data_IF_625563418718
#
_entry.id   IF_625563418718
#
_cell.length_a   1.000
_cell.length_b   1.000
_cell.length_c   1.000
_cell.angle_alpha   90.00
_cell.angle_beta   90.00
_cell.angle_gamma   90.00
#
_symmetry.space_group_name_H-M   'P 1'
#
loop_
_entity.id
_entity.type
_entity.pdbx_description
1 polymer ?
2 non-polymer ?
3 non-polymer ?
4 non-polymer ?
5 water ?
#
# COMPACT_ATOMS: atom_id res chain seq x y z
N UNK A 8 -1.69 4.10 27.33
CA UNK A 8 -0.38 4.30 26.74
C UNK A 8 -0.09 3.25 25.68
N UNK A 9 0.84 2.35 25.98
CA UNK A 9 1.20 1.27 25.05
C UNK A 9 0.22 0.11 25.16
N UNK A 10 -0.68 0.18 26.14
CA UNK A 10 -1.67 -0.87 26.35
C UNK A 10 -2.79 -0.78 25.34
N UNK A 11 -3.07 0.43 24.87
CA UNK A 11 -4.11 0.65 23.88
C UNK A 11 -3.70 0.10 22.51
N UNK A 12 -2.40 0.12 22.25
CA UNK A 12 -1.86 -0.39 21.00
C UNK A 12 -1.89 -1.92 20.98
N UNK A 13 -1.51 -2.52 22.10
CA UNK A 13 -1.49 -3.98 22.21
C UNK A 13 -2.91 -4.55 22.15
N UNK A 14 -3.88 -3.81 22.66
CA UNK A 14 -5.27 -4.21 22.57
C UNK A 14 -5.75 -4.11 21.13
N UNK A 15 -5.27 -3.10 20.42
CA UNK A 15 -5.62 -2.90 19.03
C UNK A 15 -5.15 -4.06 18.16
N UNK A 16 -3.97 -4.58 18.47
CA UNK A 16 -3.43 -5.73 17.75
C UNK A 16 -4.29 -6.97 17.96
N UNK A 17 -4.76 -7.14 19.19
CA UNK A 17 -5.61 -8.28 19.54
C UNK A 17 -6.96 -8.20 18.83
N UNK A 18 -7.51 -6.99 18.75
CA UNK A 18 -8.78 -6.77 18.08
C UNK A 18 -8.68 -7.09 16.59
N UNK A 19 -7.64 -6.58 15.94
CA UNK A 19 -7.41 -6.83 14.52
C UNK A 19 -7.22 -8.31 14.24
N UNK A 20 -6.49 -8.99 15.12
CA UNK A 20 -6.33 -10.44 15.01
C UNK A 20 -7.64 -11.14 15.32
N UNK A 21 -8.41 -10.56 16.23
CA UNK A 21 -9.70 -11.12 16.62
C UNK A 21 -10.71 -11.13 15.49
N UNK A 22 -10.81 -10.00 14.78
CA UNK A 22 -11.72 -9.88 13.65
C UNK A 22 -11.36 -10.88 12.54
N UNK A 23 -10.06 -11.10 12.35
CA UNK A 23 -9.57 -12.05 11.35
C UNK A 23 -9.97 -13.47 11.70
N UNK A 24 -9.99 -13.79 12.99
CA UNK A 24 -10.38 -15.11 13.47
C UNK A 24 -11.89 -15.29 13.34
N UNK A 25 -12.63 -14.23 13.66
CA UNK A 25 -14.09 -14.27 13.56
C UNK A 25 -14.56 -14.41 12.11
N UNK A 26 -13.74 -13.92 11.18
CA UNK A 26 -14.08 -13.98 9.76
C UNK A 26 -13.30 -15.10 9.05
N UNK A 27 -12.71 -15.99 9.84
CA UNK A 27 -11.93 -17.09 9.29
C UNK A 27 -12.81 -18.13 8.61
N UNK A 28 -12.29 -18.75 7.56
CA UNK A 28 -13.00 -19.82 6.87
C UNK A 28 -13.02 -21.08 7.73
N UNK A 29 -11.98 -21.26 8.51
CA UNK A 29 -11.89 -22.39 9.43
C UNK A 29 -10.87 -22.10 10.54
N UNK A 30 -11.36 -21.76 11.72
CA UNK A 30 -10.52 -21.39 12.85
C UNK A 30 -9.70 -22.57 13.37
N UNK A 31 -10.23 -23.78 13.18
CA UNK A 31 -9.56 -24.99 13.65
C UNK A 31 -8.48 -25.44 12.67
N UNK A 32 -8.43 -24.80 11.51
CA UNK A 32 -7.45 -25.14 10.49
C UNK A 32 -6.27 -24.16 10.51
N UNK A 33 -6.37 -23.16 11.38
CA UNK A 33 -5.32 -22.15 11.51
C UNK A 33 -4.02 -22.74 12.04
N UNK A 34 -2.96 -22.63 11.26
CA UNK A 34 -1.64 -23.08 11.67
C UNK A 34 -1.00 -22.08 12.62
N UNK A 35 -0.81 -22.51 13.87
CA UNK A 35 -0.28 -21.62 14.91
C UNK A 35 1.18 -21.24 14.64
N UNK A 36 1.90 -22.11 13.95
CA UNK A 36 3.27 -21.81 13.56
C UNK A 36 3.31 -20.73 12.50
N UNK A 37 2.42 -20.85 11.52
CA UNK A 37 2.36 -19.92 10.39
C UNK A 37 1.94 -18.52 10.84
N UNK A 38 0.76 -18.41 11.43
CA UNK A 38 0.23 -17.12 11.82
C UNK A 38 0.93 -16.57 13.06
N UNK A 39 1.58 -17.45 13.81
CA UNK A 39 2.33 -17.05 14.99
C UNK A 39 3.64 -16.41 14.60
N UNK A 40 4.32 -17.00 13.63
CA UNK A 40 5.58 -16.48 13.15
C UNK A 40 5.39 -15.27 12.26
N UNK A 41 4.31 -15.27 11.49
CA UNK A 41 4.02 -14.15 10.58
C UNK A 41 3.82 -12.86 11.36
N UNK A 42 3.04 -12.93 12.43
CA UNK A 42 2.84 -11.77 13.29
C UNK A 42 4.14 -11.43 14.03
N UNK A 43 4.92 -12.45 14.34
CA UNK A 43 6.19 -12.26 15.03
C UNK A 43 7.19 -11.53 14.15
N UNK A 44 7.27 -11.95 12.89
CA UNK A 44 8.18 -11.33 11.93
C UNK A 44 7.80 -9.87 11.67
N UNK A 45 6.53 -9.63 11.42
CA UNK A 45 6.04 -8.27 11.16
C UNK A 45 6.28 -7.36 12.37
N UNK A 46 6.13 -7.92 13.56
CA UNK A 46 6.34 -7.18 14.80
C UNK A 46 7.83 -6.95 15.05
N UNK A 47 8.64 -7.97 14.78
CA UNK A 47 10.08 -7.87 14.97
C UNK A 47 10.72 -6.97 13.91
N UNK A 48 10.15 -6.98 12.71
CA UNK A 48 10.61 -6.12 11.63
C UNK A 48 10.31 -4.66 11.99
N UNK A 49 9.15 -4.43 12.60
CA UNK A 49 8.78 -3.11 13.05
C UNK A 49 9.68 -2.65 14.18
N UNK A 50 9.96 -3.55 15.12
CA UNK A 50 10.85 -3.24 16.24
C UNK A 50 12.27 -2.97 15.74
N UNK A 51 12.64 -3.67 14.66
CA UNK A 51 13.98 -3.54 14.10
C UNK A 51 14.23 -2.14 13.53
N UNK A 52 13.43 -1.77 12.54
CA UNK A 52 13.69 -0.56 11.76
C UNK A 52 13.07 0.71 12.33
N UNK A 53 12.33 0.58 13.43
CA UNK A 53 11.67 1.75 14.00
C UNK A 53 12.09 2.02 15.45
N UNK A 54 12.74 1.05 16.08
CA UNK A 54 13.14 1.21 17.48
C UNK A 54 14.64 1.09 17.69
N UNK A 55 15.21 -0.07 17.38
CA UNK A 55 16.63 -0.31 17.61
C UNK A 55 17.47 0.60 16.71
N UNK A 56 18.65 1.02 17.21
CA UNK A 56 19.54 1.96 16.51
C UNK A 56 19.99 1.47 15.13
N UNK A 57 20.51 0.25 15.07
CA UNK A 57 21.07 -0.28 13.82
C UNK A 57 20.02 -0.40 12.73
N UNK A 58 18.81 -0.85 13.12
CA UNK A 58 17.73 -1.02 12.17
C UNK A 58 17.24 0.30 11.59
N UNK A 59 17.33 1.36 12.40
CA UNK A 59 16.94 2.69 11.95
C UNK A 59 17.95 3.25 10.96
N UNK A 60 19.21 2.84 11.11
CA UNK A 60 20.26 3.29 10.21
C UNK A 60 20.17 2.62 8.84
N UNK A 61 19.73 1.38 8.83
CA UNK A 61 19.54 0.64 7.59
C UNK A 61 18.33 1.14 6.83
N UNK A 62 17.29 1.54 7.56
CA UNK A 62 16.07 2.04 6.94
C UNK A 62 16.29 3.43 6.37
N UNK A 63 16.97 4.30 7.12
CA UNK A 63 17.27 5.64 6.66
C UNK A 63 18.33 5.60 5.55
N UNK A 64 19.12 4.53 5.52
CA UNK A 64 20.12 4.35 4.49
C UNK A 64 19.50 3.92 3.18
N UNK A 65 18.45 3.11 3.27
CA UNK A 65 17.73 2.63 2.09
C UNK A 65 16.83 3.72 1.55
N UNK A 66 16.23 4.49 2.46
CA UNK A 66 15.33 5.58 2.08
C UNK A 66 16.08 6.71 1.38
N UNK A 67 17.29 7.01 1.87
CA UNK A 67 18.14 8.03 1.25
C UNK A 67 18.60 7.58 -0.13
N UNK A 68 18.78 6.27 -0.29
CA UNK A 68 19.16 5.69 -1.57
C UNK A 68 18.01 5.84 -2.56
N UNK A 69 16.80 5.53 -2.10
CA UNK A 69 15.59 5.69 -2.91
C UNK A 69 15.37 7.16 -3.26
N UNK A 70 15.62 8.04 -2.28
CA UNK A 70 15.46 9.47 -2.47
C UNK A 70 16.40 10.01 -3.55
N UNK A 71 17.59 9.44 -3.63
CA UNK A 71 18.56 9.84 -4.65
C UNK A 71 18.14 9.37 -6.04
N UNK A 72 17.57 8.16 -6.11
CA UNK A 72 17.10 7.60 -7.36
C UNK A 72 15.96 8.44 -7.93
N UNK A 73 15.08 8.92 -7.05
CA UNK A 73 13.97 9.77 -7.45
C UNK A 73 14.47 11.08 -8.07
N UNK A 74 15.46 11.70 -7.43
CA UNK A 74 16.04 12.93 -7.92
C UNK A 74 16.80 12.73 -9.23
N UNK A 75 17.35 11.53 -9.41
CA UNK A 75 18.02 11.18 -10.67
C UNK A 75 17.02 11.07 -11.80
N UNK A 76 15.87 10.46 -11.51
CA UNK A 76 14.82 10.32 -12.49
C UNK A 76 14.15 11.63 -12.81
N UNK A 77 14.34 12.62 -11.93
CA UNK A 77 13.76 13.95 -12.11
C UNK A 77 14.50 14.76 -13.18
N UNK A 78 15.64 14.25 -13.63
CA UNK A 78 16.38 14.88 -14.72
C UNK A 78 15.66 14.64 -16.04
N UNK A 79 14.91 13.55 -16.11
CA UNK A 79 14.16 13.21 -17.30
C UNK A 79 12.92 14.07 -17.46
N UNK A 80 12.23 14.33 -16.35
CA UNK A 80 11.02 15.15 -16.38
C UNK A 80 11.37 16.63 -16.43
N UNK A 81 12.60 16.96 -16.05
CA UNK A 81 13.07 18.34 -16.13
C UNK A 81 13.40 18.72 -17.57
N UNK A 82 13.73 17.70 -18.37
CA UNK A 82 14.02 17.91 -19.78
C UNK A 82 12.74 18.12 -20.58
N UNK A 83 11.70 17.40 -20.21
CA UNK A 83 10.44 17.42 -20.96
C UNK A 83 9.60 18.66 -20.65
N UNK A 84 9.47 18.98 -19.37
CA UNK A 84 8.60 20.06 -18.94
C UNK A 84 9.37 21.31 -18.55
N UNK A 85 10.69 21.29 -18.75
CA UNK A 85 11.54 22.46 -18.61
C UNK A 85 11.35 23.30 -17.35
N UNK A 86 10.89 24.53 -17.55
CA UNK A 86 10.75 25.48 -16.46
C UNK A 86 9.46 25.32 -15.66
N UNK A 87 8.57 24.46 -16.14
CA UNK A 87 7.31 24.21 -15.43
C UNK A 87 7.55 23.36 -14.18
N UNK A 88 8.73 22.79 -14.08
CA UNK A 88 9.14 22.03 -12.90
C UNK A 88 10.36 22.67 -12.25
N UNK A 89 10.55 23.96 -12.49
CA UNK A 89 11.68 24.70 -11.94
C UNK A 89 11.27 25.47 -10.69
N UNK A 90 12.23 26.18 -10.11
CA UNK A 90 11.99 26.96 -8.90
C UNK A 90 11.28 28.27 -9.18
N UNK A 91 11.19 28.64 -10.46
CA UNK A 91 10.55 29.88 -10.86
C UNK A 91 9.03 29.77 -10.70
N UNK A 92 8.53 28.54 -10.66
CA UNK A 92 7.11 28.27 -10.52
C UNK A 92 6.56 28.74 -9.17
N UNK A 93 7.41 28.67 -8.15
CA UNK A 93 7.01 29.08 -6.81
C UNK A 93 7.13 30.59 -6.63
N UNK A 94 7.88 31.23 -7.50
CA UNK A 94 8.06 32.67 -7.47
C UNK A 94 6.94 33.37 -8.22
N UNK A 95 6.17 32.59 -8.99
CA UNK A 95 5.10 33.12 -9.82
C UNK A 95 3.73 32.70 -9.30
N UNK A 96 3.56 31.40 -9.06
CA UNK A 96 2.28 30.87 -8.64
C UNK A 96 2.24 30.60 -7.14
N UNK A 97 3.38 30.71 -6.49
CA UNK A 97 3.47 30.48 -5.06
C UNK A 97 3.34 29.01 -4.70
N UNK A 98 2.31 28.68 -3.95
CA UNK A 98 2.05 27.30 -3.56
C UNK A 98 1.49 26.49 -4.72
N UNK A 99 0.85 27.18 -5.65
CA UNK A 99 0.25 26.52 -6.81
C UNK A 99 1.27 26.27 -7.91
N UNK A 100 2.53 26.61 -7.65
CA UNK A 100 3.58 26.38 -8.61
C UNK A 100 3.90 24.91 -8.76
N UNK A 101 3.64 24.16 -7.70
CA UNK A 101 3.85 22.71 -7.72
C UNK A 101 2.77 22.04 -8.57
N UNK A 102 3.12 21.68 -9.81
CA UNK A 102 2.18 21.04 -10.71
C UNK A 102 2.26 19.52 -10.57
N UNK A 103 1.21 18.94 -9.99
CA UNK A 103 1.17 17.50 -9.71
C UNK A 103 1.38 16.64 -10.95
N UNK A 104 0.86 17.10 -12.08
CA UNK A 104 0.90 16.33 -13.32
C UNK A 104 2.32 16.22 -13.88
N UNK A 105 3.17 17.19 -13.55
CA UNK A 105 4.52 17.23 -14.09
C UNK A 105 5.56 16.83 -13.05
N UNK A 106 5.18 16.89 -11.78
CA UNK A 106 6.10 16.60 -10.68
C UNK A 106 6.03 15.15 -10.22
N UNK A 107 4.82 14.67 -9.97
CA UNK A 107 4.62 13.36 -9.38
C UNK A 107 4.42 12.24 -10.41
N UNK A 108 3.57 12.50 -11.41
CA UNK A 108 3.23 11.50 -12.42
C UNK A 108 4.41 10.94 -13.22
N UNK A 109 5.36 11.79 -13.65
CA UNK A 109 6.48 11.21 -14.41
C UNK A 109 7.38 10.28 -13.58
N UNK A 110 7.27 10.36 -12.27
CA UNK A 110 8.05 9.48 -11.39
C UNK A 110 7.61 8.03 -11.54
N UNK A 111 6.33 7.84 -11.88
CA UNK A 111 5.79 6.51 -12.11
C UNK A 111 6.40 5.90 -13.35
N UNK A 112 6.68 6.74 -14.34
CA UNK A 112 7.26 6.30 -15.60
C UNK A 112 8.71 5.84 -15.43
N UNK A 113 9.49 6.66 -14.73
CA UNK A 113 10.91 6.37 -14.52
C UNK A 113 11.13 5.14 -13.66
N UNK A 114 10.37 5.02 -12.58
CA UNK A 114 10.53 3.91 -11.65
C UNK A 114 10.07 2.58 -12.24
N UNK A 115 9.01 2.64 -13.07
CA UNK A 115 8.52 1.44 -13.73
C UNK A 115 9.56 0.94 -14.74
N UNK A 116 10.32 1.88 -15.31
CA UNK A 116 11.39 1.53 -16.24
C UNK A 116 12.59 0.98 -15.49
N UNK A 117 12.87 1.55 -14.31
CA UNK A 117 14.00 1.11 -13.49
C UNK A 117 13.82 -0.31 -12.99
N UNK A 118 12.64 -0.59 -12.43
CA UNK A 118 12.33 -1.92 -11.92
C UNK A 118 12.38 -2.95 -13.06
N UNK A 119 11.94 -2.53 -14.24
CA UNK A 119 12.00 -3.38 -15.42
C UNK A 119 13.43 -3.72 -15.80
N UNK A 120 14.34 -2.77 -15.55
CA UNK A 120 15.76 -2.98 -15.80
C UNK A 120 16.35 -3.95 -14.76
N UNK A 121 16.02 -3.71 -13.49
CA UNK A 121 16.53 -4.53 -12.40
C UNK A 121 15.99 -5.96 -12.47
N UNK A 122 14.89 -6.14 -13.18
CA UNK A 122 14.34 -7.47 -13.42
C UNK A 122 15.16 -8.19 -14.49
N UNK A 123 15.57 -7.45 -15.52
CA UNK A 123 16.37 -8.00 -16.60
C UNK A 123 17.75 -8.43 -16.12
N UNK A 124 18.31 -7.67 -15.18
CA UNK A 124 19.64 -7.95 -14.64
C UNK A 124 19.60 -9.06 -13.60
N UNK A 125 18.40 -9.49 -13.23
CA UNK A 125 18.24 -10.56 -12.26
C UNK A 125 18.41 -10.08 -10.82
N UNK A 126 18.53 -8.76 -10.67
CA UNK A 126 18.72 -8.16 -9.34
C UNK A 126 17.46 -8.30 -8.49
N UNK A 127 16.31 -8.06 -9.11
CA UNK A 127 15.04 -8.15 -8.40
C UNK A 127 14.73 -9.59 -7.98
N UNK A 128 14.93 -10.53 -8.89
CA UNK A 128 14.67 -11.94 -8.61
C UNK A 128 15.57 -12.47 -7.49
N UNK A 129 16.79 -11.92 -7.42
CA UNK A 129 17.76 -12.34 -6.41
C UNK A 129 17.32 -11.96 -5.00
N UNK A 130 16.74 -10.77 -4.86
CA UNK A 130 16.29 -10.30 -3.57
C UNK A 130 15.00 -11.01 -3.14
N UNK A 131 14.09 -11.19 -4.08
CA UNK A 131 12.82 -11.87 -3.80
C UNK A 131 13.04 -13.33 -3.39
N UNK A 132 13.99 -13.98 -4.05
CA UNK A 132 14.30 -15.38 -3.78
C UNK A 132 14.83 -15.55 -2.35
N UNK A 133 15.51 -14.53 -1.85
CA UNK A 133 16.04 -14.55 -0.49
C UNK A 133 14.93 -14.28 0.53
N UNK A 134 14.17 -13.21 0.31
CA UNK A 134 13.09 -12.85 1.21
C UNK A 134 11.97 -13.89 1.19
N UNK A 135 11.64 -14.37 -0.01
CA UNK A 135 10.60 -15.37 -0.15
C UNK A 135 11.00 -16.71 0.42
N UNK A 136 12.29 -17.03 0.33
CA UNK A 136 12.81 -18.27 0.86
C UNK A 136 12.86 -18.28 2.37
N UNK A 137 13.08 -17.10 2.95
CA UNK A 137 13.14 -16.97 4.40
C UNK A 137 11.77 -17.01 5.04
N UNK A 138 10.74 -16.73 4.25
CA UNK A 138 9.37 -16.73 4.74
C UNK A 138 8.78 -18.13 4.76
N UNK A 139 9.05 -18.91 3.72
CA UNK A 139 8.48 -20.25 3.61
C UNK A 139 9.15 -21.23 4.57
N UNK A 140 10.39 -20.92 4.97
CA UNK A 140 11.12 -21.78 5.89
C UNK A 140 10.82 -21.43 7.34
N UNK A 141 10.19 -20.27 7.56
CA UNK A 141 9.89 -19.80 8.90
C UNK A 141 8.40 -19.89 9.21
N UNK A 142 7.57 -19.79 8.17
CA UNK A 142 6.13 -19.80 8.36
C UNK A 142 5.52 -21.14 7.93
N UNK A 143 6.23 -21.86 7.07
CA UNK A 143 5.74 -23.12 6.55
C UNK A 143 4.85 -22.94 5.34
N UNK A 144 4.76 -21.70 4.87
CA UNK A 144 3.97 -21.38 3.68
C UNK A 144 4.62 -22.01 2.45
N UNK A 145 3.84 -22.14 1.38
CA UNK A 145 4.34 -22.78 0.16
C UNK A 145 5.34 -21.90 -0.57
N UNK A 146 6.06 -22.49 -1.52
CA UNK A 146 7.10 -21.80 -2.26
C UNK A 146 6.57 -20.63 -3.08
N UNK A 147 5.46 -20.86 -3.77
CA UNK A 147 4.90 -19.88 -4.70
C UNK A 147 4.35 -18.64 -3.98
N UNK A 148 3.53 -18.85 -2.95
CA UNK A 148 2.87 -17.75 -2.26
C UNK A 148 3.86 -16.92 -1.45
N UNK A 149 4.99 -17.53 -1.08
CA UNK A 149 6.01 -16.83 -0.32
C UNK A 149 6.84 -15.92 -1.22
N UNK A 150 7.03 -16.34 -2.47
CA UNK A 150 7.77 -15.54 -3.44
C UNK A 150 6.91 -14.36 -3.91
N UNK A 151 5.61 -14.59 -4.03
CA UNK A 151 4.68 -13.54 -4.43
C UNK A 151 4.54 -12.50 -3.32
N UNK A 152 4.68 -12.95 -2.07
CA UNK A 152 4.62 -12.06 -0.93
C UNK A 152 5.85 -11.16 -0.87
N UNK A 153 7.01 -11.74 -1.17
CA UNK A 153 8.27 -11.00 -1.16
C UNK A 153 8.36 -10.08 -2.37
N UNK A 154 7.76 -10.49 -3.48
CA UNK A 154 7.77 -9.70 -4.70
C UNK A 154 6.88 -8.46 -4.54
N UNK A 155 5.81 -8.60 -3.77
CA UNK A 155 4.85 -7.52 -3.57
C UNK A 155 5.39 -6.37 -2.75
N UNK A 156 6.59 -6.55 -2.18
CA UNK A 156 7.26 -5.50 -1.44
C UNK A 156 7.69 -4.40 -2.41
N UNK A 157 8.03 -4.79 -3.62
CA UNK A 157 8.60 -3.86 -4.60
C UNK A 157 7.63 -3.53 -5.74
N UNK A 158 6.95 -4.54 -6.27
CA UNK A 158 6.06 -4.33 -7.42
C UNK A 158 4.59 -4.45 -7.04
N UNK A 159 3.73 -4.22 -8.03
CA UNK A 159 2.29 -4.19 -7.83
C UNK A 159 1.63 -5.54 -7.59
N UNK A 160 0.31 -5.50 -7.41
CA UNK A 160 -0.46 -6.69 -7.10
C UNK A 160 -0.61 -7.65 -8.28
N UNK A 161 -0.51 -7.12 -9.49
CA UNK A 161 -0.65 -7.93 -10.70
C UNK A 161 0.71 -8.28 -11.33
N UNK A 162 1.76 -7.61 -10.87
CA UNK A 162 3.10 -7.83 -11.40
C UNK A 162 3.87 -8.84 -10.54
N UNK A 163 3.49 -8.94 -9.28
CA UNK A 163 4.17 -9.82 -8.33
C UNK A 163 3.97 -11.32 -8.62
N UNK A 164 2.73 -11.76 -8.94
CA UNK A 164 2.60 -13.20 -9.18
C UNK A 164 3.24 -13.67 -10.49
N UNK A 165 3.85 -12.77 -11.24
CA UNK A 165 4.48 -13.11 -12.51
C UNK A 165 5.72 -13.98 -12.32
N UNK A 166 6.29 -13.92 -11.11
CA UNK A 166 7.50 -14.68 -10.80
C UNK A 166 7.17 -16.15 -10.61
N UNK A 167 5.89 -16.44 -10.41
CA UNK A 167 5.44 -17.82 -10.19
C UNK A 167 4.17 -18.11 -10.98
N UNK A 168 4.09 -17.57 -12.19
CA UNK A 168 2.89 -17.72 -13.02
C UNK A 168 2.59 -19.15 -13.51
N UNK A 169 3.60 -20.04 -13.61
CA UNK A 169 3.13 -21.38 -14.00
C UNK A 169 2.54 -22.17 -12.84
N UNK A 170 2.63 -21.63 -11.63
CA UNK A 170 2.11 -22.31 -10.45
C UNK A 170 0.77 -21.74 -10.01
N UNK A 171 0.38 -20.63 -10.62
CA UNK A 171 -0.87 -19.95 -10.29
C UNK A 171 -2.15 -20.72 -10.69
N UNK A 172 -2.20 -21.28 -11.92
CA UNK A 172 -3.45 -21.94 -12.30
C UNK A 172 -3.81 -23.17 -11.46
N UNK A 173 -2.82 -23.77 -10.79
CA UNK A 173 -3.05 -25.00 -10.05
C UNK A 173 -2.75 -24.88 -8.56
N UNK A 174 -2.72 -23.66 -8.04
CA UNK A 174 -2.52 -23.46 -6.61
C UNK A 174 -3.84 -23.50 -5.88
N UNK A 175 -3.81 -23.89 -4.61
CA UNK A 175 -5.02 -24.07 -3.81
C UNK A 175 -5.73 -22.76 -3.53
N UNK A 176 -6.94 -22.85 -2.98
CA UNK A 176 -7.74 -21.67 -2.69
C UNK A 176 -7.10 -20.81 -1.61
N UNK A 177 -6.36 -21.46 -0.71
CA UNK A 177 -5.66 -20.74 0.35
C UNK A 177 -4.42 -20.05 -0.19
N UNK A 178 -3.79 -20.67 -1.20
CA UNK A 178 -2.63 -20.08 -1.85
C UNK A 178 -3.03 -18.86 -2.67
N UNK A 179 -4.06 -19.02 -3.49
CA UNK A 179 -4.55 -17.93 -4.34
C UNK A 179 -5.02 -16.76 -3.51
N UNK A 180 -5.66 -17.05 -2.37
CA UNK A 180 -6.13 -16.01 -1.46
C UNK A 180 -4.96 -15.22 -0.89
N UNK A 181 -3.88 -15.93 -0.55
CA UNK A 181 -2.69 -15.29 -0.01
C UNK A 181 -2.00 -14.44 -1.07
N UNK A 182 -2.06 -14.90 -2.32
CA UNK A 182 -1.52 -14.13 -3.44
C UNK A 182 -2.32 -12.84 -3.63
N UNK A 183 -3.63 -12.95 -3.53
CA UNK A 183 -4.50 -11.79 -3.63
C UNK A 183 -4.24 -10.82 -2.49
N UNK A 184 -4.06 -11.35 -1.28
CA UNK A 184 -3.84 -10.52 -0.10
C UNK A 184 -2.45 -9.91 -0.09
N UNK A 185 -1.49 -10.60 -0.70
CA UNK A 185 -0.13 -10.11 -0.77
C UNK A 185 -0.03 -8.81 -1.54
N UNK A 186 -0.89 -8.67 -2.55
CA UNK A 186 -0.90 -7.48 -3.38
C UNK A 186 -1.82 -6.39 -2.88
N UNK A 187 -2.80 -6.79 -2.06
CA UNK A 187 -3.74 -5.84 -1.50
C UNK A 187 -3.19 -5.17 -0.24
N UNK A 188 -2.28 -5.87 0.45
CA UNK A 188 -1.68 -5.37 1.67
C UNK A 188 -0.47 -4.49 1.37
N UNK A 189 -0.07 -4.46 0.10
CA UNK A 189 1.12 -3.72 -0.31
C UNK A 189 0.83 -2.76 -1.46
N UNK A 190 1.88 -2.07 -1.90
CA UNK A 190 1.77 -1.15 -3.03
C UNK A 190 2.77 -1.53 -4.12
N UNK A 191 3.16 -0.55 -4.94
CA UNK A 191 4.17 -0.75 -5.96
C UNK A 191 5.29 0.26 -5.80
N UNK A 192 6.46 -0.06 -6.35
CA UNK A 192 7.61 0.83 -6.26
C UNK A 192 7.39 2.14 -6.99
N UNK A 193 6.61 2.09 -8.05
CA UNK A 193 6.30 3.27 -8.84
C UNK A 193 5.52 4.31 -8.05
N UNK A 194 4.36 3.90 -7.53
CA UNK A 194 3.51 4.80 -6.76
C UNK A 194 4.15 5.19 -5.43
N UNK A 195 5.06 4.35 -4.95
CA UNK A 195 5.79 4.64 -3.71
C UNK A 195 6.61 5.90 -3.87
N UNK A 196 7.37 5.98 -4.97
CA UNK A 196 8.18 7.15 -5.26
C UNK A 196 7.30 8.34 -5.58
N UNK A 197 6.08 8.08 -6.03
CA UNK A 197 5.12 9.13 -6.29
C UNK A 197 4.61 9.73 -5.00
N UNK A 198 4.30 8.87 -4.03
CA UNK A 198 3.84 9.31 -2.72
C UNK A 198 4.95 10.07 -1.98
N UNK A 199 6.18 9.62 -2.18
CA UNK A 199 7.34 10.27 -1.57
C UNK A 199 7.56 11.66 -2.16
N UNK A 200 7.10 11.85 -3.39
CA UNK A 200 7.22 13.13 -4.07
C UNK A 200 6.11 14.08 -3.62
N UNK A 201 5.15 13.55 -2.87
CA UNK A 201 4.03 14.34 -2.38
C UNK A 201 4.27 14.81 -0.95
N UNK A 202 5.37 14.35 -0.36
CA UNK A 202 5.72 14.76 0.99
C UNK A 202 5.70 13.64 2.00
N UNK A 203 5.19 12.48 1.59
CA UNK A 203 5.12 11.31 2.47
C UNK A 203 6.53 10.81 2.78
N UNK A 204 6.81 10.61 4.07
CA UNK A 204 8.13 10.16 4.51
C UNK A 204 8.47 8.80 3.92
N UNK A 205 9.61 8.73 3.22
CA UNK A 205 10.05 7.52 2.54
C UNK A 205 10.31 6.39 3.53
N UNK A 206 10.78 6.75 4.72
CA UNK A 206 11.05 5.77 5.78
C UNK A 206 9.79 4.99 6.14
N UNK A 207 8.64 5.64 6.05
CA UNK A 207 7.37 4.99 6.36
C UNK A 207 6.88 4.14 5.19
N UNK A 208 7.12 4.60 3.98
CA UNK A 208 6.70 3.90 2.77
C UNK A 208 7.50 2.61 2.56
N UNK A 209 8.81 2.69 2.80
CA UNK A 209 9.69 1.53 2.67
C UNK A 209 9.40 0.51 3.77
N UNK A 210 9.20 1.01 4.99
CA UNK A 210 8.91 0.15 6.13
C UNK A 210 7.62 -0.62 5.93
N UNK A 211 6.56 0.09 5.54
CA UNK A 211 5.25 -0.52 5.33
C UNK A 211 5.27 -1.51 4.17
N UNK A 212 6.13 -1.26 3.19
CA UNK A 212 6.25 -2.13 2.03
C UNK A 212 6.85 -3.49 2.42
N UNK A 213 7.80 -3.46 3.34
CA UNK A 213 8.44 -4.69 3.81
C UNK A 213 7.59 -5.44 4.82
N UNK A 214 6.86 -4.70 5.64
CA UNK A 214 5.98 -5.29 6.64
C UNK A 214 4.72 -5.85 6.01
N UNK A 215 4.51 -5.55 4.73
CA UNK A 215 3.34 -6.01 4.01
C UNK A 215 3.46 -7.48 3.61
N UNK A 216 4.69 -7.97 3.54
CA UNK A 216 4.94 -9.35 3.16
C UNK A 216 4.55 -10.34 4.27
N UNK A 217 5.02 -10.14 5.52
CA UNK A 217 4.54 -11.08 6.53
C UNK A 217 3.12 -10.76 6.98
N UNK A 218 2.74 -9.48 6.92
CA UNK A 218 1.41 -9.06 7.29
C UNK A 218 0.37 -9.54 6.31
N UNK A 219 0.75 -9.60 5.03
CA UNK A 219 -0.13 -10.10 4.00
C UNK A 219 -0.36 -11.60 4.15
N UNK A 220 0.70 -12.30 4.56
CA UNK A 220 0.61 -13.74 4.80
C UNK A 220 -0.11 -14.04 6.11
N UNK A 221 0.01 -13.12 7.06
CA UNK A 221 -0.60 -13.28 8.37
C UNK A 221 -2.12 -13.39 8.31
N UNK A 222 -2.75 -12.35 7.78
CA UNK A 222 -4.21 -12.28 7.75
C UNK A 222 -4.80 -13.13 6.64
N UNK A 223 -3.95 -13.63 5.75
CA UNK A 223 -4.39 -14.54 4.70
C UNK A 223 -4.52 -15.96 5.24
N UNK A 224 -3.57 -16.34 6.09
CA UNK A 224 -3.56 -17.66 6.71
C UNK A 224 -4.44 -17.67 7.96
N UNK A 225 -4.92 -16.50 8.36
CA UNK A 225 -5.86 -16.38 9.45
C UNK A 225 -7.29 -16.49 8.94
N UNK A 226 -7.61 -15.73 7.90
CA UNK A 226 -8.95 -15.70 7.34
C UNK A 226 -9.16 -16.82 6.31
N UNK A 227 -8.07 -17.46 5.90
CA UNK A 227 -8.14 -18.55 4.94
C UNK A 227 -6.96 -19.51 5.10
N UNK A 228 -7.02 -20.35 6.14
CA UNK A 228 -5.95 -21.33 6.41
C UNK A 228 -5.85 -22.38 5.31
N UNK A 229 -4.69 -23.02 5.19
CA UNK A 229 -4.50 -24.06 4.18
C UNK A 229 -5.14 -25.37 4.61
N UNK A 230 -6.15 -25.80 3.86
CA UNK A 230 -6.85 -27.03 4.16
C UNK A 230 -6.57 -28.10 3.11
N UNK A 231 -5.97 -27.67 1.99
CA UNK A 231 -5.62 -28.59 0.91
C UNK A 231 -4.13 -28.92 0.94
N UNK A 232 -3.64 -29.47 -0.17
CA UNK A 232 -2.22 -29.81 -0.29
C UNK A 232 -1.60 -29.14 -1.51
N UNK A 233 -0.66 -28.21 -1.27
CA UNK A 233 0.05 -27.50 -2.34
C UNK A 233 1.01 -28.39 -3.12
N UNK A 234 1.65 -27.84 -4.14
CA UNK A 234 2.61 -28.59 -4.94
C UNK A 234 4.01 -28.02 -4.78
N UNK A 235 4.99 -28.70 -5.38
CA UNK A 235 6.40 -28.29 -5.35
C UNK A 235 6.90 -28.08 -3.92
N UNK A 247 10.32 -12.02 -21.93
CA UNK A 247 11.57 -11.38 -21.55
C UNK A 247 12.15 -10.56 -22.70
N UNK A 248 12.47 -9.28 -22.43
CA UNK A 248 13.04 -8.36 -23.41
C UNK A 248 14.36 -8.88 -23.98
N UNK A 249 14.68 -8.47 -25.21
CA UNK A 249 15.90 -8.92 -25.88
C UNK A 249 17.15 -8.37 -25.18
N UNK A 250 17.10 -7.09 -24.80
CA UNK A 250 18.22 -6.46 -24.12
C UNK A 250 17.76 -5.53 -23.01
N UNK A 251 18.72 -4.92 -22.33
CA UNK A 251 18.43 -4.10 -21.15
C UNK A 251 17.76 -2.78 -21.54
N UNK A 252 18.01 -2.32 -22.77
CA UNK A 252 17.41 -1.09 -23.25
C UNK A 252 15.94 -1.33 -23.60
N UNK A 253 15.66 -2.52 -24.12
CA UNK A 253 14.29 -2.92 -24.43
C UNK A 253 13.48 -3.08 -23.16
N UNK A 254 14.12 -3.57 -22.11
CA UNK A 254 13.48 -3.73 -20.81
C UNK A 254 13.13 -2.36 -20.22
N UNK A 255 14.04 -1.40 -20.39
CA UNK A 255 13.82 -0.04 -19.91
C UNK A 255 12.70 0.64 -20.69
N UNK A 256 12.71 0.47 -22.01
CA UNK A 256 11.70 1.07 -22.87
C UNK A 256 10.33 0.46 -22.62
N UNK A 257 10.31 -0.83 -22.31
CA UNK A 257 9.06 -1.52 -22.02
C UNK A 257 8.47 -1.10 -20.69
N UNK A 258 9.34 -0.89 -19.71
CA UNK A 258 8.92 -0.47 -18.39
C UNK A 258 8.41 0.97 -18.39
N UNK A 259 9.00 1.79 -19.25
CA UNK A 259 8.59 3.19 -19.38
C UNK A 259 7.20 3.28 -19.97
N UNK A 260 6.89 2.38 -20.91
CA UNK A 260 5.59 2.35 -21.53
C UNK A 260 4.52 1.90 -20.55
N UNK A 261 4.87 0.95 -19.69
CA UNK A 261 3.96 0.46 -18.67
C UNK A 261 3.69 1.53 -17.63
N UNK A 262 4.72 2.30 -17.30
CA UNK A 262 4.59 3.38 -16.35
C UNK A 262 3.78 4.54 -16.91
N UNK A 263 3.92 4.75 -18.22
CA UNK A 263 3.16 5.79 -18.91
C UNK A 263 1.67 5.50 -18.87
N UNK A 264 1.31 4.27 -19.20
CA UNK A 264 -0.09 3.85 -19.20
C UNK A 264 -0.68 3.93 -17.80
N UNK A 265 0.16 3.67 -16.79
CA UNK A 265 -0.26 3.77 -15.40
C UNK A 265 -0.40 5.22 -14.98
N UNK A 266 0.53 6.06 -15.45
CA UNK A 266 0.52 7.48 -15.12
C UNK A 266 -0.73 8.17 -15.68
N UNK A 267 -1.14 7.75 -16.87
CA UNK A 267 -2.33 8.30 -17.50
C UNK A 267 -3.59 7.90 -16.74
N UNK A 268 -3.65 6.63 -16.34
CA UNK A 268 -4.80 6.11 -15.61
C UNK A 268 -4.96 6.73 -14.23
N UNK A 269 -3.85 6.88 -13.52
CA UNK A 269 -3.87 7.50 -12.19
C UNK A 269 -4.29 8.97 -12.28
N UNK A 270 -3.71 9.67 -13.25
CA UNK A 270 -4.02 11.07 -13.46
C UNK A 270 -5.47 11.31 -13.82
N UNK A 271 -6.03 10.45 -14.67
CA UNK A 271 -7.42 10.55 -15.06
C UNK A 271 -8.34 10.18 -13.91
N UNK A 272 -7.86 9.28 -13.04
CA UNK A 272 -8.62 8.84 -11.89
C UNK A 272 -8.73 9.96 -10.85
N UNK A 273 -7.62 10.68 -10.65
CA UNK A 273 -7.59 11.75 -9.66
C UNK A 273 -8.41 12.96 -10.09
N UNK A 274 -8.44 13.22 -11.39
CA UNK A 274 -9.26 14.30 -11.93
C UNK A 274 -10.74 14.00 -11.68
N UNK A 275 -11.14 12.77 -11.95
CA UNK A 275 -12.53 12.36 -11.81
C UNK A 275 -12.97 12.23 -10.36
N UNK A 276 -12.19 11.49 -9.57
CA UNK A 276 -12.56 11.18 -8.19
C UNK A 276 -12.64 12.42 -7.31
N UNK A 277 -11.61 13.27 -7.38
CA UNK A 277 -11.61 14.52 -6.64
C UNK A 277 -12.76 15.40 -7.09
N UNK A 278 -13.02 15.39 -8.39
CA UNK A 278 -14.15 16.11 -8.96
C UNK A 278 -15.48 15.53 -8.49
N UNK A 279 -15.54 14.22 -8.39
CA UNK A 279 -16.75 13.54 -7.93
C UNK A 279 -16.99 13.79 -6.45
N UNK A 280 -15.92 13.79 -5.66
CA UNK A 280 -16.01 14.11 -4.24
C UNK A 280 -16.49 15.54 -4.06
N UNK A 281 -15.99 16.44 -4.90
CA UNK A 281 -16.43 17.83 -4.89
C UNK A 281 -17.91 17.94 -5.24
N UNK A 282 -18.37 17.06 -6.12
CA UNK A 282 -19.78 17.00 -6.47
C UNK A 282 -20.60 16.44 -5.32
N UNK A 283 -20.05 15.43 -4.65
CA UNK A 283 -20.69 14.81 -3.48
C UNK A 283 -20.83 15.81 -2.34
N UNK A 284 -19.76 16.55 -2.06
CA UNK A 284 -19.77 17.56 -1.02
C UNK A 284 -20.80 18.65 -1.28
N UNK A 285 -21.03 18.95 -2.56
CA UNK A 285 -22.01 19.94 -2.94
C UNK A 285 -23.42 19.46 -2.65
N UNK A 286 -23.67 18.18 -2.90
CA UNK A 286 -24.98 17.59 -2.66
C UNK A 286 -25.22 17.36 -1.17
N UNK A 287 -24.18 16.95 -0.47
CA UNK A 287 -24.28 16.71 0.98
C UNK A 287 -24.50 18.02 1.73
N UNK A 288 -24.07 19.13 1.14
CA UNK A 288 -24.27 20.43 1.73
C UNK A 288 -25.73 20.84 1.70
N UNK A 289 -26.46 20.31 0.72
CA UNK A 289 -27.89 20.58 0.61
C UNK A 289 -28.72 19.54 1.34
N UNK A 290 -28.31 18.28 1.21
CA UNK A 290 -28.99 17.18 1.89
C UNK A 290 -28.86 17.33 3.40
N UNK A 291 -27.65 17.64 3.86
CA UNK A 291 -27.41 17.83 5.28
C UNK A 291 -28.14 19.03 5.85
N UNK A 292 -28.37 20.04 5.00
CA UNK A 292 -29.07 21.24 5.41
C UNK A 292 -30.51 20.95 5.79
N UNK A 293 -31.05 19.86 5.24
CA UNK A 293 -32.41 19.44 5.56
C UNK A 293 -32.50 18.90 6.99
N UNK A 294 -31.35 18.55 7.54
CA UNK A 294 -31.28 18.04 8.91
C UNK A 294 -30.44 18.96 9.79
N UNK A 295 -30.35 20.22 9.41
CA UNK A 295 -29.67 21.24 10.21
C UNK A 295 -28.15 21.15 10.15
N UNK A 296 -27.63 20.50 9.12
CA UNK A 296 -26.19 20.36 8.97
C UNK A 296 -25.74 20.77 7.58
N UNK A 297 -25.76 22.09 7.29
CA UNK A 297 -25.39 22.59 5.96
C UNK A 297 -23.91 22.44 5.65
N UNK A 298 -23.08 22.25 6.69
CA UNK A 298 -21.65 22.12 6.50
C UNK A 298 -21.24 20.66 6.32
N UNK A 299 -22.23 19.79 6.14
CA UNK A 299 -21.98 18.36 5.98
C UNK A 299 -21.20 18.05 4.72
N UNK A 300 -20.07 17.37 4.88
CA UNK A 300 -19.24 16.96 3.76
C UNK A 300 -18.87 15.49 3.86
N UNK A 301 -18.13 15.00 2.87
CA UNK A 301 -17.71 13.60 2.85
C UNK A 301 -16.66 13.33 3.92
N UNK A 302 -15.80 14.32 4.18
CA UNK A 302 -14.74 14.18 5.17
C UNK A 302 -15.32 14.03 6.57
N UNK A 303 -16.40 14.75 6.84
CA UNK A 303 -17.06 14.67 8.14
C UNK A 303 -17.64 13.28 8.38
N UNK A 304 -18.27 12.72 7.34
CA UNK A 304 -18.83 11.37 7.42
C UNK A 304 -17.74 10.34 7.63
N UNK A 305 -16.72 10.35 6.76
CA UNK A 305 -15.63 9.40 6.85
C UNK A 305 -14.83 9.57 8.13
N UNK A 306 -14.74 10.80 8.61
CA UNK A 306 -14.05 11.09 9.86
C UNK A 306 -14.82 10.59 11.06
N UNK A 307 -16.13 10.85 11.07
CA UNK A 307 -16.99 10.45 12.17
C UNK A 307 -17.18 8.93 12.22
N UNK A 308 -17.01 8.28 11.07
CA UNK A 308 -17.25 6.84 10.97
C UNK A 308 -16.00 6.02 11.22
N UNK A 309 -14.84 6.57 10.87
CA UNK A 309 -13.57 5.86 11.03
C UNK A 309 -12.76 6.35 12.22
N UNK A 310 -13.36 7.24 13.01
CA UNK A 310 -12.69 7.73 14.22
C UNK A 310 -12.44 6.63 15.26
N UNK A 311 -13.43 5.74 15.51
CA UNK A 311 -13.10 4.67 16.46
C UNK A 311 -12.01 3.72 15.96
N UNK A 312 -11.99 3.48 14.64
CA UNK A 312 -10.97 2.62 14.05
C UNK A 312 -9.59 3.25 14.15
N UNK A 313 -9.54 4.57 13.97
CA UNK A 313 -8.30 5.31 14.08
C UNK A 313 -7.85 5.37 15.53
N UNK A 314 -8.80 5.54 16.45
CA UNK A 314 -8.51 5.57 17.87
C UNK A 314 -8.04 4.22 18.37
N UNK A 315 -8.47 3.16 17.69
CA UNK A 315 -8.14 1.80 18.09
C UNK A 315 -6.71 1.41 17.73
N UNK A 316 -6.17 2.03 16.68
CA UNK A 316 -4.84 1.66 16.20
C UNK A 316 -3.74 2.54 16.79
N UNK A 317 -4.12 3.55 17.58
CA UNK A 317 -3.14 4.34 18.30
C UNK A 317 -3.19 5.84 18.10
N UNK A 318 -4.23 6.33 17.43
CA UNK A 318 -4.38 7.76 17.21
C UNK A 318 -5.08 8.41 18.39
N UNK A 319 -4.50 9.49 18.94
CA UNK A 319 -5.06 10.27 20.05
C UNK A 319 -6.52 10.65 19.84
N UNK A 320 -7.24 10.84 20.95
CA UNK A 320 -8.68 11.09 20.92
C UNK A 320 -9.03 12.35 20.13
N UNK A 321 -8.23 13.40 20.30
CA UNK A 321 -8.51 14.68 19.67
C UNK A 321 -8.02 14.74 18.22
N UNK A 322 -7.45 13.63 17.73
CA UNK A 322 -6.96 13.56 16.37
C UNK A 322 -7.50 12.34 15.64
N UNK A 323 -8.38 11.60 16.30
CA UNK A 323 -8.94 10.37 15.74
C UNK A 323 -9.92 10.66 14.60
N UNK A 324 -10.64 11.77 14.71
CA UNK A 324 -11.62 12.14 13.70
C UNK A 324 -10.94 12.60 12.41
N UNK A 325 -9.91 13.42 12.54
CA UNK A 325 -9.16 13.91 11.39
C UNK A 325 -8.44 12.77 10.68
N UNK A 326 -7.90 11.84 11.47
CA UNK A 326 -7.20 10.68 10.91
C UNK A 326 -8.16 9.74 10.22
N UNK A 327 -9.40 9.71 10.70
CA UNK A 327 -10.42 8.85 10.12
C UNK A 327 -10.84 9.29 8.73
N UNK A 328 -10.66 10.57 8.44
CA UNK A 328 -11.00 11.12 7.13
C UNK A 328 -10.13 10.51 6.04
N UNK A 329 -8.87 10.27 6.38
CA UNK A 329 -7.89 9.76 5.43
C UNK A 329 -7.96 8.25 5.31
N UNK A 330 -8.10 7.57 6.45
CA UNK A 330 -8.22 6.12 6.48
C UNK A 330 -9.51 5.67 5.80
N UNK A 331 -10.58 6.43 6.03
CA UNK A 331 -11.86 6.13 5.42
C UNK A 331 -11.85 6.35 3.91
N UNK A 332 -11.19 7.42 3.48
CA UNK A 332 -11.08 7.74 2.07
C UNK A 332 -10.23 6.71 1.34
N UNK A 333 -9.24 6.17 2.04
CA UNK A 333 -8.37 5.13 1.49
C UNK A 333 -9.16 3.83 1.27
N UNK A 334 -10.16 3.60 2.11
CA UNK A 334 -10.95 2.38 2.06
C UNK A 334 -12.04 2.44 1.00
N UNK A 335 -12.87 3.48 1.06
CA UNK A 335 -14.01 3.61 0.17
C UNK A 335 -13.61 3.95 -1.27
N UNK A 336 -12.39 4.43 -1.45
CA UNK A 336 -11.88 4.76 -2.77
C UNK A 336 -10.55 4.06 -3.02
N UNK A 337 -9.46 4.80 -2.90
CA UNK A 337 -8.12 4.23 -2.97
C UNK A 337 -7.12 5.10 -2.22
N UNK A 338 -5.92 4.57 -2.01
CA UNK A 338 -4.93 5.24 -1.17
C UNK A 338 -4.31 6.46 -1.84
N UNK A 339 -4.38 6.52 -3.16
CA UNK A 339 -3.81 7.64 -3.89
C UNK A 339 -4.66 8.88 -3.71
N UNK A 340 -5.98 8.69 -3.65
CA UNK A 340 -6.90 9.79 -3.38
C UNK A 340 -6.76 10.23 -1.93
N UNK A 341 -6.54 9.26 -1.03
CA UNK A 341 -6.36 9.55 0.38
C UNK A 341 -5.07 10.32 0.63
N UNK A 342 -3.99 9.85 0.01
CA UNK A 342 -2.69 10.52 0.14
C UNK A 342 -2.72 11.92 -0.44
N UNK A 343 -3.58 12.14 -1.43
CA UNK A 343 -3.70 13.45 -2.07
C UNK A 343 -4.32 14.47 -1.12
N UNK A 344 -5.13 14.00 -0.17
CA UNK A 344 -5.78 14.87 0.79
C UNK A 344 -5.00 14.90 2.11
N UNK A 345 -4.05 13.98 2.25
CA UNK A 345 -3.24 13.90 3.46
C UNK A 345 -1.90 14.60 3.28
N UNK A 346 -1.49 14.75 2.01
CA UNK A 346 -0.24 15.44 1.68
C UNK A 346 -0.17 16.89 2.20
N UNK A 347 -1.27 17.67 2.10
CA UNK A 347 -1.17 19.02 2.68
C UNK A 347 -0.96 19.03 4.19
N UNK A 348 -1.30 17.93 4.86
CA UNK A 348 -1.15 17.84 6.30
C UNK A 348 0.28 17.47 6.71
N UNK A 349 1.17 17.38 5.71
CA UNK A 349 2.57 17.07 5.96
C UNK A 349 3.46 18.29 5.74
N UNK A 350 2.83 19.42 5.44
CA UNK A 350 3.55 20.66 5.21
C UNK A 350 3.29 21.66 6.33
N UNK A 351 3.89 22.84 6.21
CA UNK A 351 3.73 23.88 7.22
C UNK A 351 2.39 24.60 7.06
N UNK A 352 1.79 24.47 5.89
CA UNK A 352 0.50 25.10 5.61
C UNK A 352 -0.65 24.14 5.88
N UNK A 353 -0.44 23.24 6.85
CA UNK A 353 -1.46 22.28 7.22
C UNK A 353 -2.56 22.92 8.06
N UNK A 354 -3.83 22.65 7.70
CA UNK A 354 -4.97 23.20 8.44
C UNK A 354 -5.04 22.64 9.87
N UNK A 355 -4.56 21.42 10.06
CA UNK A 355 -4.52 20.81 11.38
C UNK A 355 -3.14 20.25 11.69
N UNK A 356 -2.50 20.79 12.71
CA UNK A 356 -1.17 20.33 13.11
C UNK A 356 -1.27 19.01 13.87
N UNK A 357 -0.94 17.92 13.19
CA UNK A 357 -1.01 16.59 13.79
C UNK A 357 0.31 16.21 14.46
N UNK A 358 0.23 15.36 15.47
CA UNK A 358 1.41 14.87 16.16
C UNK A 358 2.26 14.00 15.22
N UNK A 359 3.54 13.88 15.53
CA UNK A 359 4.45 13.14 14.66
C UNK A 359 4.11 11.66 14.61
N UNK A 360 3.56 11.15 15.71
CA UNK A 360 3.15 9.75 15.76
C UNK A 360 1.91 9.51 14.90
N UNK A 361 0.98 10.46 14.94
CA UNK A 361 -0.26 10.38 14.18
C UNK A 361 0.04 10.42 12.68
N UNK A 362 0.99 11.26 12.28
CA UNK A 362 1.41 11.35 10.89
C UNK A 362 1.97 10.03 10.38
N UNK A 363 2.59 9.27 11.28
CA UNK A 363 3.17 7.98 10.92
C UNK A 363 2.09 6.91 10.81
N UNK A 364 1.16 6.91 11.76
CA UNK A 364 0.08 5.92 11.78
C UNK A 364 -0.79 5.99 10.53
N UNK A 365 -1.13 7.20 10.12
CA UNK A 365 -1.92 7.40 8.91
C UNK A 365 -1.13 6.95 7.67
N UNK A 366 0.17 7.20 7.69
CA UNK A 366 1.04 6.85 6.58
C UNK A 366 1.14 5.34 6.37
N UNK A 367 1.08 4.59 7.47
CA UNK A 367 1.15 3.14 7.40
C UNK A 367 -0.21 2.53 7.08
N UNK A 368 -1.28 3.13 7.61
CA UNK A 368 -2.63 2.63 7.41
C UNK A 368 -3.13 2.93 5.99
N UNK A 369 -2.40 3.78 5.28
CA UNK A 369 -2.78 4.15 3.93
C UNK A 369 -1.88 3.50 2.89
N UNK A 370 -0.78 2.90 3.35
CA UNK A 370 0.17 2.27 2.42
C UNK A 370 -0.29 0.88 2.01
N UNK A 371 -1.25 0.82 1.08
CA UNK A 371 -1.76 -0.44 0.59
C UNK A 371 -2.81 -0.28 -0.50
N UNK A 372 -2.89 -1.29 -1.37
CA UNK A 372 -3.87 -1.29 -2.45
C UNK A 372 -5.20 -1.89 -2.00
N UNK A 373 -5.40 -1.97 -0.69
CA UNK A 373 -6.58 -2.61 -0.13
C UNK A 373 -7.85 -1.79 -0.38
N UNK A 374 -8.52 -2.08 -1.49
CA UNK A 374 -9.80 -1.45 -1.80
C UNK A 374 -10.61 -2.30 -2.78
N UNK A 375 -11.89 -1.99 -2.91
CA UNK A 375 -12.81 -2.77 -3.72
C UNK A 375 -12.47 -2.71 -5.21
N UNK A 376 -11.89 -1.59 -5.64
CA UNK A 376 -11.58 -1.39 -7.05
C UNK A 376 -10.39 -2.22 -7.49
N UNK A 377 -9.59 -2.67 -6.53
CA UNK A 377 -8.41 -3.48 -6.84
C UNK A 377 -8.79 -4.92 -7.14
N UNK A 378 -10.02 -5.30 -6.79
CA UNK A 378 -10.53 -6.64 -7.10
C UNK A 378 -10.68 -6.79 -8.61
N UNK A 379 -11.16 -5.74 -9.27
CA UNK A 379 -11.33 -5.73 -10.71
C UNK A 379 -9.98 -5.84 -11.41
N UNK A 380 -8.96 -5.22 -10.80
CA UNK A 380 -7.61 -5.26 -11.33
C UNK A 380 -7.02 -6.66 -11.16
N UNK A 381 -7.34 -7.30 -10.04
CA UNK A 381 -6.91 -8.67 -9.79
C UNK A 381 -7.61 -9.65 -10.71
N UNK A 382 -8.85 -9.33 -11.09
CA UNK A 382 -9.61 -10.16 -12.02
C UNK A 382 -9.04 -10.08 -13.42
N UNK A 383 -8.40 -8.96 -13.73
CA UNK A 383 -7.82 -8.75 -15.05
C UNK A 383 -6.40 -9.29 -15.16
N UNK A 384 -5.49 -8.71 -14.39
CA UNK A 384 -4.10 -9.09 -14.43
C UNK A 384 -3.84 -10.50 -13.93
N UNK A 385 -4.15 -10.73 -12.65
CA UNK A 385 -3.96 -12.04 -12.05
C UNK A 385 -4.88 -13.09 -12.68
N UNK A 386 -6.04 -12.64 -13.16
CA UNK A 386 -7.00 -13.52 -13.80
C UNK A 386 -6.52 -14.02 -15.15
N UNK A 387 -5.61 -13.27 -15.77
CA UNK A 387 -5.05 -13.67 -17.06
C UNK A 387 -4.05 -14.81 -16.89
N UNK A 388 -3.45 -14.87 -15.70
CA UNK A 388 -2.50 -15.93 -15.38
C UNK A 388 -3.22 -17.25 -15.11
N UNK A 389 -4.51 -17.15 -14.79
CA UNK A 389 -5.33 -18.31 -14.54
C UNK A 389 -6.79 -18.01 -14.88
N UNK A 390 -7.16 -18.16 -16.16
CA UNK A 390 -8.48 -17.80 -16.69
C UNK A 390 -9.62 -18.62 -16.08
N UNK A 391 -9.32 -19.83 -15.61
CA UNK A 391 -10.34 -20.68 -15.01
C UNK A 391 -10.46 -20.45 -13.51
N UNK A 392 -9.71 -19.47 -13.00
CA UNK A 392 -9.71 -19.17 -11.57
C UNK A 392 -10.29 -17.79 -11.27
N UNK A 393 -10.88 -17.16 -12.28
CA UNK A 393 -11.50 -15.85 -12.11
C UNK A 393 -12.74 -15.94 -11.23
N UNK A 394 -13.33 -17.12 -11.14
CA UNK A 394 -14.47 -17.36 -10.29
C UNK A 394 -14.09 -17.34 -8.83
N UNK A 395 -12.92 -17.91 -8.53
CA UNK A 395 -12.43 -17.97 -7.15
C UNK A 395 -11.94 -16.60 -6.68
N UNK A 396 -11.35 -15.84 -7.60
CA UNK A 396 -10.83 -14.51 -7.28
C UNK A 396 -11.95 -13.55 -6.90
N UNK A 397 -13.00 -13.52 -7.72
CA UNK A 397 -14.15 -12.66 -7.48
C UNK A 397 -14.90 -13.08 -6.22
N UNK A 398 -14.86 -14.37 -5.91
CA UNK A 398 -15.53 -14.90 -4.73
C UNK A 398 -14.80 -14.52 -3.45
N UNK A 399 -13.47 -14.62 -3.47
CA UNK A 399 -12.65 -14.29 -2.31
C UNK A 399 -12.18 -12.84 -2.36
N UNK A 400 -12.75 -12.06 -3.28
CA UNK A 400 -12.34 -10.69 -3.48
C UNK A 400 -12.55 -9.79 -2.28
N UNK A 401 -13.78 -9.79 -1.75
CA UNK A 401 -14.12 -8.93 -0.62
C UNK A 401 -13.35 -9.33 0.64
N UNK A 402 -13.22 -10.63 0.86
CA UNK A 402 -12.48 -11.15 2.00
C UNK A 402 -11.01 -10.78 1.93
N UNK A 403 -10.46 -10.75 0.73
CA UNK A 403 -9.06 -10.42 0.53
C UNK A 403 -8.79 -8.94 0.78
N UNK A 404 -9.78 -8.11 0.49
CA UNK A 404 -9.66 -6.67 0.73
C UNK A 404 -9.63 -6.39 2.23
N UNK A 405 -10.49 -7.09 2.97
CA UNK A 405 -10.51 -6.97 4.42
C UNK A 405 -9.19 -7.44 5.02
N UNK A 406 -8.71 -8.61 4.56
CA UNK A 406 -7.45 -9.17 5.03
C UNK A 406 -6.28 -8.25 4.68
N UNK A 407 -6.39 -7.58 3.54
CA UNK A 407 -5.39 -6.62 3.12
C UNK A 407 -5.50 -5.33 3.91
N UNK A 408 -6.72 -5.01 4.33
CA UNK A 408 -6.97 -3.82 5.14
C UNK A 408 -6.44 -4.00 6.56
N UNK A 409 -6.68 -5.19 7.13
CA UNK A 409 -6.23 -5.50 8.48
C UNK A 409 -4.71 -5.48 8.58
N UNK A 410 -4.05 -5.84 7.48
CA UNK A 410 -2.59 -5.84 7.42
C UNK A 410 -2.03 -4.42 7.47
N UNK A 411 -2.74 -3.48 6.83
CA UNK A 411 -2.35 -2.08 6.86
C UNK A 411 -2.58 -1.47 8.24
N UNK A 412 -3.67 -1.86 8.88
CA UNK A 412 -3.99 -1.38 10.22
C UNK A 412 -3.04 -1.97 11.26
N UNK A 413 -2.66 -3.24 11.05
CA UNK A 413 -1.72 -3.90 11.95
C UNK A 413 -0.34 -3.25 11.86
N UNK A 414 0.10 -2.98 10.64
CA UNK A 414 1.38 -2.33 10.41
C UNK A 414 1.35 -0.90 10.96
N UNK A 415 0.16 -0.31 10.99
CA UNK A 415 -0.01 1.04 11.52
C UNK A 415 -0.01 1.02 13.04
N UNK A 416 -0.52 -0.06 13.62
CA UNK A 416 -0.55 -0.21 15.07
C UNK A 416 0.84 -0.50 15.61
N UNK A 417 1.58 -1.35 14.90
CA UNK A 417 2.95 -1.68 15.28
C UNK A 417 3.85 -0.45 15.17
N UNK A 418 3.69 0.29 14.08
CA UNK A 418 4.48 1.51 13.87
C UNK A 418 4.20 2.55 14.95
N UNK A 419 2.94 2.69 15.32
CA UNK A 419 2.55 3.63 16.35
C UNK A 419 2.99 3.18 17.74
N UNK A 420 3.21 1.88 17.89
CA UNK A 420 3.63 1.31 19.15
C UNK A 420 5.08 1.67 19.48
N UNK A 421 5.95 1.58 18.47
CA UNK A 421 7.37 1.86 18.65
C UNK A 421 7.71 3.33 18.41
N UNK A 422 6.69 4.18 18.49
CA UNK A 422 6.89 5.62 18.31
C UNK A 422 6.16 6.40 19.41
X LIG B 1 -2.98 3.87 -6.50
X LIG B 1 -4.40 3.86 -6.61
X LIG B 1 -4.90 2.52 -7.06
X LIG B 1 -4.39 2.23 -8.38
X LIG B 1 -4.47 1.32 -6.22
X LIG B 1 -5.26 1.15 -5.06
X LIG B 1 -4.59 0.17 -7.21
X LIG B 1 -5.93 -0.25 -7.35
X LIG B 1 -4.15 0.84 -8.51
X LIG B 1 -2.71 0.65 -8.79
X LIG B 1 -1.70 1.57 -8.67
X LIG B 1 -0.52 1.09 -9.00
X LIG B 1 -0.77 -0.23 -9.35
X LIG B 1 0.06 -1.26 -9.80
X LIG B 1 1.38 -1.13 -9.96
X LIG B 1 -0.51 -2.45 -10.06
X LIG B 1 -1.84 -2.59 -9.91
X LIG B 1 -2.72 -1.68 -9.49
X LIG B 1 -2.12 -0.51 -9.23
X LIG C 1 2.73 -5.09 -3.97
X LIG D 1 -21.50 -3.72 -4.61
X LIG D 1 -21.34 -5.17 -4.86
X LIG D 1 -20.00 -5.58 -5.14
X LIG D 1 -18.97 -4.99 -4.23
X LIG D 1 -19.17 -3.52 -3.99
X LIG D 1 -20.47 -3.14 -3.67
X LIG D 1 -19.92 -7.05 -5.04
X LIG D 1 -20.53 -1.73 -3.64
X LIG D 1 -19.84 -0.99 -2.62
X LIG D 1 -19.37 0.40 -2.95
X LIG D 1 -19.47 1.48 -1.87
X LIG D 1 -19.32 2.94 -2.33
X LIG D 1 -19.08 4.03 -1.31
X LIG D 1 -19.21 5.49 -1.78
X LIG D 1 -18.20 6.50 -1.30
X LIG D 1 -17.72 7.61 -2.28
X LIG D 1 -16.44 8.30 -1.95
X LIG D 1 -15.62 8.83 -3.09
X LIG D 1 -22.80 -3.51 -4.11
X LIG D 1 -22.23 -5.54 -5.95
X LIG D 1 -17.58 -5.28 -4.63
X LIG D 1 -17.23 -5.14 -5.95
X LIG D 1 -20.60 -8.75 -6.47
X LIG D 1 -20.55 -9.76 -5.37
X LIG D 1 -19.24 -10.24 -5.11
X LIG D 1 -18.22 -9.13 -5.04
X LIG D 1 -18.31 -8.18 -6.18
X LIG D 1 -19.61 -7.67 -6.25
X LIG D 1 -19.17 -10.99 -3.87
X LIG D 1 -21.87 -8.18 -6.61
X LIG D 1 -21.47 -10.84 -5.68
X LIG D 1 -16.86 -9.67 -4.93
X LIG D 1 -15.80 -8.89 -5.28
#
# INVERSE_FOLDING_TARGET
>A
GPAVPRMSLFMSCCGMAVLLGIAVLLSSNRKAINLRTVGGAFAIQFSLGAFILYVPWGQELLRGFSDAVSNVINYGNDGTSFLFGGLVSGKMFEVFGGGGFIFAFRVLPTLIFFSALISVLYYLGVMQWVIRILGGGLQKALGTSRAESMSAAANIFVGQTEAPLVVRPFVPKMTQSELFAVMCGGLASIAGGVLAGYASMGVKIEYLVAASFMAAPGGLLFAKLMMPETEKPQDNEDITLDGGDDKPANVIDAAAGGASAGLQLALNVGAMLIAFIGLIALINGMLGGIGGWFGMPELKLEMLLGWLFAPLAFLIGVPWNEATVAGEFIGLKTVANEFVAYSQFAPYLTEAAPVVLSEKTKAIISFALCGFANLSSIAILLGGLGSLAPKRRGDIARMGVKAVIAGTLSNLMAATIAGFFLSF
>B hetero
1 ADN O5' C5' C4' O4' C3' O3' C2' O2' C1' N9 C8 N7 C5 C6 N6 N1 C2 N3 C4
>C hetero
1 NA NA
>D hetero
1 DMU C1 C2 C3 C4 O5 C6 O7 O16 C18 C19 C22 C25 C28 C31 C34 C37 C40 C43 O49 O55 C57 O61 C5 C7 C8 C9 O1 C10 O2 O3 O4 C11 O6
#
